data_IF_589781126491
#
_entry.id   IF_589781126491
#
_cell.length_a   1.000
_cell.length_b   1.000
_cell.length_c   1.000
_cell.angle_alpha   90.00
_cell.angle_beta   90.00
_cell.angle_gamma   90.00
#
_symmetry.space_group_name_H-M   'P 1'
#
loop_
_entity.id
_entity.type
_entity.pdbx_description
1 polymer ?
#
# COMPACT_ATOMS: atom_id res chain seq x y z
N UNK A 1 12.68 13.78 -1.19
CA UNK A 1 11.80 13.13 -0.75
C UNK A 1 10.67 13.00 -1.63
N UNK A 2 9.77 11.75 -1.40
CA UNK A 2 9.16 10.71 -2.28
C UNK A 2 7.88 10.44 -1.33
N UNK A 3 6.88 9.84 -2.42
CA UNK A 3 5.68 10.08 -1.75
C UNK A 3 5.50 7.88 -2.08
N UNK A 4 5.29 7.25 -1.68
CA UNK A 4 4.95 5.66 -1.68
C UNK A 4 3.27 5.79 -1.78
N UNK A 5 2.52 5.25 -2.61
CA UNK A 5 1.24 4.48 -2.78
C UNK A 5 1.66 2.93 -3.19
N UNK A 6 1.02 2.61 -2.23
CA UNK A 6 0.58 0.90 -2.72
C UNK A 6 -0.88 0.84 -2.58
N UNK A 7 -1.38 -0.17 -4.02
CA UNK A 7 -1.94 -0.84 -3.74
C UNK A 7 -2.16 -2.27 -3.42
N UNK A 8 -2.86 -2.65 -2.16
CA UNK A 8 -2.52 -4.01 -1.58
C UNK A 8 -3.98 -4.67 -1.31
N UNK A 9 -4.09 -6.10 -1.51
CA UNK A 9 -5.24 -6.67 -1.00
C UNK A 9 -5.69 -6.83 0.40
N UNK A 10 -6.51 -6.26 0.30
CA UNK A 10 -7.13 -6.19 2.30
C UNK A 10 -6.95 -7.28 3.11
N UNK A 11 -6.46 -8.56 2.42
CA UNK A 11 -5.78 -9.47 3.66
C UNK A 11 -4.53 -9.69 4.00
N UNK A 12 -3.85 -8.53 3.40
CA UNK A 12 -2.32 -8.36 3.73
C UNK A 12 -2.05 -6.72 4.34
N UNK A 13 -3.51 -6.11 4.31
CA UNK A 13 -3.08 -4.76 4.80
C UNK A 13 -2.70 -4.75 6.29
N UNK A 14 -2.96 -5.66 7.15
CA UNK A 14 -2.61 -5.57 8.71
C UNK A 14 -1.26 -5.83 9.16
N UNK A 15 -0.75 -6.63 7.79
CA UNK A 15 0.73 -7.33 8.18
C UNK A 15 1.69 -6.42 7.56
N UNK A 16 1.11 -5.61 6.61
CA UNK A 16 2.06 -4.55 5.75
C UNK A 16 2.20 -3.33 6.73
N UNK A 17 1.09 -2.75 7.28
CA UNK A 17 1.24 -1.96 7.99
C UNK A 17 1.93 -1.78 9.59
N UNK A 18 1.90 -3.27 10.32
CA UNK A 18 2.71 -4.01 11.34
C UNK A 18 4.01 -3.87 11.00
N UNK A 19 4.31 -4.08 9.38
CA UNK A 19 5.34 -4.34 9.41
C UNK A 19 6.31 -2.81 9.19
N UNK A 20 5.70 -1.79 8.53
CA UNK A 20 6.33 -0.19 8.34
C UNK A 20 6.55 0.17 9.60
N UNK A 21 5.34 -0.42 10.49
CA UNK A 21 5.21 0.71 12.31
C UNK A 21 6.59 -0.01 12.33
N UNK A 22 6.80 -1.62 13.03
CA UNK A 22 8.20 -1.87 13.06
C UNK A 22 9.14 -1.48 12.78
N UNK A 23 9.68 -1.05 11.30
CA UNK A 23 10.66 -0.28 10.54
C UNK A 23 10.70 1.54 11.08
N UNK A 24 9.48 1.59 12.23
CA UNK A 24 9.50 3.30 12.18
C UNK A 24 8.96 4.00 11.63
N UNK A 25 8.14 3.56 10.57
CA UNK A 25 6.90 4.21 9.39
C UNK A 25 5.83 4.43 10.04
N UNK A 26 5.72 5.17 11.14
CA UNK A 26 4.12 5.91 11.76
C UNK A 26 3.31 6.68 10.71
N UNK A 27 3.44 7.26 10.08
CA UNK A 27 2.77 8.32 9.47
C UNK A 27 2.15 7.60 7.98
N UNK A 28 1.09 6.58 8.27
CA UNK A 28 0.46 6.17 7.06
C UNK A 28 -0.76 6.25 6.82
N UNK A 29 -1.17 6.80 5.60
CA UNK A 29 -2.34 7.45 5.31
C UNK A 29 -3.04 5.93 4.60
N UNK A 30 -4.24 5.23 4.92
CA UNK A 30 -4.92 4.32 4.55
C UNK A 30 -6.39 4.43 3.76
N UNK A 31 -6.72 4.06 2.92
CA UNK A 31 -8.16 4.11 2.12
C UNK A 31 -8.54 2.78 1.75
N UNK A 32 -9.76 2.84 2.01
CA UNK A 32 -10.38 1.18 1.32
C UNK A 32 -10.86 1.28 0.12
N UNK A 33 -10.75 1.13 -0.82
CA UNK A 33 -11.23 1.07 -2.37
C UNK A 33 -11.60 -0.02 -3.10
N UNK A 34 -12.21 0.09 -3.69
CA UNK A 34 -12.70 -1.39 -4.56
C UNK A 34 -11.80 -1.09 -6.33
N UNK A 35 -11.19 -2.12 -6.17
CA UNK A 35 -10.35 -2.47 -7.70
C UNK A 35 -10.30 -3.88 -8.14
N UNK A 36 -9.27 -3.74 -9.32
CA UNK A 36 -9.39 -4.92 -10.03
C UNK A 36 -8.16 -5.92 -10.01
N UNK A 37 -7.54 -5.79 -8.59
CA UNK A 37 -6.04 -6.30 -8.70
C UNK A 37 -6.67 -8.00 -8.62
N UNK A 38 -5.51 -8.91 -8.82
CA UNK A 38 -5.70 -10.32 -9.48
C UNK A 38 -5.95 -11.16 -8.19
N UNK A 39 -7.74 -11.96 -8.34
CA UNK A 39 -7.66 -12.83 -6.90
C UNK A 39 -6.70 -13.82 -6.48
N UNK A 40 -6.79 -14.03 -5.34
CA UNK A 40 -6.06 -14.54 -4.73
C UNK A 40 -5.94 -16.20 -5.04
N UNK A 41 -6.59 -15.91 -5.40
CA UNK A 41 -6.85 -17.81 -6.22
C UNK A 41 -8.96 -18.47 -6.67
N UNK A 42 -8.76 -19.67 -6.85
CA UNK A 42 -9.80 -20.20 -7.70
C UNK A 42 -11.08 -19.51 -6.82
N UNK A 43 -10.94 -19.99 -5.78
CA UNK A 43 -12.25 -19.59 -4.56
C UNK A 43 -12.46 -18.44 -4.56
N UNK A 44 -11.46 -17.12 -4.98
CA UNK A 44 -11.95 -15.73 -4.63
C UNK A 44 -12.25 -16.04 -5.61
N UNK A 45 -12.09 -16.38 -7.06
CA UNK A 45 -12.16 -15.58 -8.26
C UNK A 45 -13.81 -15.81 -8.31
N UNK A 46 -13.68 -16.71 -8.09
CA UNK A 46 -15.56 -17.20 -8.06
C UNK A 46 -16.19 -16.17 -7.19
N UNK A 47 -16.22 -15.98 -6.71
CA UNK A 47 -17.14 -14.82 -6.10
C UNK A 47 -16.40 -13.79 -6.31
N UNK A 48 -15.48 -13.08 -6.87
CA UNK A 48 -15.43 -12.20 -7.85
C UNK A 48 -16.05 -11.74 -9.00
N UNK A 49 -16.14 -13.09 -9.84
CA UNK A 49 -16.97 -13.45 -11.00
C UNK A 49 -18.41 -12.45 -10.85
N UNK A 50 -18.99 -13.03 -9.95
CA UNK A 50 -20.34 -12.28 -9.51
C UNK A 50 -20.68 -11.18 -9.44
N UNK A 51 -19.30 -10.37 -8.78
CA UNK A 51 -19.06 -8.85 -8.75
C UNK A 51 -18.63 -8.14 -9.68
N UNK A 52 -18.42 -8.94 -10.85
CA UNK A 52 -17.93 -8.18 -11.72
C UNK A 52 -16.20 -8.03 -11.83
N UNK A 53 -15.63 -8.84 -10.80
CA UNK A 53 -14.70 -9.21 -10.55
C UNK A 53 -13.45 -7.59 -9.66
N UNK A 54 -14.55 -6.95 -8.86
CA UNK A 54 -13.71 -6.04 -8.27
C UNK A 54 -13.71 -6.40 -6.87
N UNK A 55 -12.46 -6.38 -6.58
CA UNK A 55 -11.80 -6.90 -4.94
C UNK A 55 -11.66 -5.85 -3.56
N UNK A 56 -12.11 -5.97 -2.50
CA UNK A 56 -11.83 -5.00 -1.99
C UNK A 56 -10.17 -4.79 -1.27
N UNK A 57 -9.55 -3.51 -1.80
CA UNK A 57 -8.29 -3.06 -1.59
C UNK A 57 -7.70 -1.93 -1.05
N UNK A 58 -6.90 -1.91 -0.01
CA UNK A 58 -6.08 -1.28 0.62
C UNK A 58 -5.53 -0.01 -0.28
N UNK A 59 -5.42 1.17 -0.41
CA UNK A 59 -4.68 2.15 -0.90
C UNK A 59 -4.04 2.54 0.42
N UNK A 60 -2.65 2.07 0.44
CA UNK A 60 -1.37 3.00 1.48
C UNK A 60 -1.16 3.93 1.10
N UNK A 61 -0.53 4.82 1.80
CA UNK A 61 0.61 5.79 1.35
C UNK A 61 1.21 6.77 2.58
N UNK A 62 2.63 7.22 2.42
CA UNK A 62 3.25 7.45 3.12
C UNK A 62 4.00 8.51 2.47
N UNK A 63 5.33 9.33 3.13
CA UNK A 63 6.13 10.10 2.50
C UNK A 63 7.37 10.01 3.32
N UNK A 64 8.15 9.76 2.06
CA UNK A 64 9.42 9.37 3.20
C UNK A 64 10.83 10.02 2.21
N UNK A 65 11.98 10.02 2.76
CA UNK A 65 13.24 10.77 2.70
C UNK A 65 13.68 9.51 1.32
N UNK A 66 14.58 9.92 0.52
CA UNK A 66 14.73 9.35 -0.84
C UNK A 66 15.68 8.30 -0.62
N UNK A 67 16.52 8.40 0.64
CA UNK A 67 17.42 7.43 0.81
C UNK A 67 16.35 6.50 1.84
N UNK A 68 14.96 6.52 1.96
CA UNK A 68 14.34 5.52 2.67
C UNK A 68 13.37 4.42 1.81
N UNK A 69 13.21 5.22 0.50
CA UNK A 69 12.62 4.59 -0.47
C UNK A 69 12.90 2.76 -1.09
N UNK A 70 13.85 2.55 -0.98
CA UNK A 70 14.26 1.06 -0.97
C UNK A 70 13.92 0.51 0.33
N UNK A 71 13.75 0.66 1.44
CA UNK A 71 13.90 0.00 2.63
C UNK A 71 11.97 -0.13 2.72
N UNK A 72 11.31 1.01 2.34
CA UNK A 72 10.10 0.85 2.62
C UNK A 72 9.27 0.24 1.47
N UNK A 73 9.79 0.47 -0.04
CA UNK A 73 9.20 -0.53 -0.79
C UNK A 73 9.13 -2.04 -0.79
N UNK A 74 10.47 -2.46 -0.54
CA UNK A 74 10.85 -4.00 0.11
C UNK A 74 10.21 -4.11 1.27
N UNK A 75 9.86 -3.55 2.43
CA UNK A 75 8.51 -3.78 2.86
C UNK A 75 7.54 -4.37 2.91
N UNK A 76 6.94 -3.16 1.61
CA UNK A 76 5.68 -3.27 0.88
C UNK A 76 5.37 -4.58 0.28
N UNK A 77 6.22 -4.83 -0.63
CA UNK A 77 6.75 -6.08 -1.76
C UNK A 77 6.57 -7.10 -1.02
N UNK A 78 7.35 -6.95 -0.14
CA UNK A 78 7.61 -8.66 1.06
C UNK A 78 6.32 -8.81 1.83
N UNK A 79 5.86 -8.05 2.49
CA UNK A 79 4.76 -8.34 3.42
C UNK A 79 3.73 -8.29 2.27
N UNK A 80 3.22 -7.34 1.71
CA UNK A 80 1.80 -7.90 0.55
C UNK A 80 1.90 -8.73 -0.35
N UNK A 81 3.17 -9.19 -0.30
CA UNK A 81 2.24 -10.48 -1.34
C UNK A 81 1.81 -11.66 -0.84
N UNK A 82 1.45 -11.84 -2.09
CA UNK A 82 -0.16 -13.23 -1.77
C UNK A 82 0.42 -14.01 -3.53
N UNK A 83 0.95 -15.32 -2.94
CA UNK A 83 1.81 -16.15 -4.11
C UNK A 83 2.46 -16.11 -4.90
N UNK A 84 2.90 -16.66 -6.09
CA UNK A 84 2.96 -16.73 -6.99
C UNK A 84 3.13 -15.55 -8.03
N UNK A 85 2.02 -14.92 -7.80
CA UNK A 85 1.62 -13.62 -8.95
C UNK A 85 1.32 -12.41 -8.73
N UNK A 86 1.53 -11.55 -9.39
CA UNK A 86 1.50 -9.87 -8.88
C UNK A 86 -0.22 -9.82 -8.22
N UNK A 87 0.02 -9.34 -7.07
CA UNK A 87 -1.14 -9.18 -5.78
C UNK A 87 -1.14 -7.78 -5.85
N UNK A 88 -0.48 -7.16 -6.11
CA UNK A 88 -0.77 -5.34 -5.82
C UNK A 88 0.33 -4.55 -6.78
N UNK A 89 0.14 -2.96 -6.60
CA UNK A 89 1.39 -2.39 -6.96
C UNK A 89 1.88 -1.29 -6.07
N UNK A 90 3.46 -0.73 -5.83
CA UNK A 90 3.19 0.09 -5.37
C UNK A 90 4.22 1.45 -6.35
N UNK A 91 3.98 2.12 -6.18
CA UNK A 91 4.18 3.58 -6.70
C UNK A 91 5.05 4.63 -6.27
N UNK A 92 6.25 4.84 -6.61
CA UNK A 92 7.01 6.00 -5.99
C UNK A 92 7.13 6.92 -7.06
N UNK A 93 6.47 8.44 -6.10
CA UNK A 93 5.83 9.67 -6.89
C UNK A 93 7.56 10.85 -6.24
N UNK A 94 7.75 11.86 -7.12
CA UNK A 94 8.67 13.02 -6.35
C UNK A 94 7.66 14.04 -5.41
N UNK A 95 8.02 14.59 -4.17
CA UNK A 95 7.21 14.71 -3.94
C UNK A 95 7.88 16.72 -3.60
N UNK A 96 7.59 17.83 -4.23
CA UNK A 96 8.19 19.10 -4.56
C UNK A 96 8.29 20.05 -3.22
N UNK A 97 6.97 19.56 -2.35
CA UNK A 97 7.23 20.22 -1.49
C UNK A 97 6.10 19.36 -0.15
N UNK A 98 6.47 19.60 0.89
CA UNK A 98 5.45 18.89 1.87
C UNK A 98 5.02 20.09 2.91
N UNK A 99 3.87 20.71 2.85
CA UNK A 99 3.62 22.06 4.10
C UNK A 99 2.76 21.17 5.18
N UNK A 100 3.44 21.99 6.37
CA UNK A 100 2.30 21.10 7.44
C UNK A 100 1.21 22.23 7.52
N UNK A 101 0.39 21.16 8.08
CA UNK A 101 -0.76 21.49 8.36
C UNK A 101 -0.76 21.69 9.68
N UNK A 102 -1.12 23.31 10.38
CA UNK A 102 -1.10 22.88 11.95
C UNK A 102 -0.23 23.64 12.30
N UNK A 103 0.21 23.12 13.61
CA UNK A 103 2.16 23.05 14.36
C UNK A 103 1.87 24.21 14.49
N UNK A 104 3.50 24.51 14.82
CA UNK A 104 4.23 25.60 15.54
C UNK A 104 4.70 26.25 14.29
N UNK A 105 4.04 27.60 13.70
CA UNK A 105 4.82 28.03 12.13
C UNK A 105 6.16 28.55 12.84
N UNK A 106 7.44 28.98 11.76
CA UNK A 106 8.66 29.40 11.45
C UNK A 106 8.29 30.74 11.14
#
# INVERSE_FOLDING_TARGET
MKQITAFIHHVRSTDVIDALRDAGYKNLSLLDIKGTLKPLGERELAYSAEAGVVISEVQLSLVCDDNQVDEVTAIIRKTGKIGPNISGWVYVTPVEQALPIGGKEN
#
